data_IF_316798549561
#
_entry.id   IF_316798549561
#
_cell.length_a   1.000
_cell.length_b   1.000
_cell.length_c   1.000
_cell.angle_alpha   90.00
_cell.angle_beta   90.00
_cell.angle_gamma   90.00
#
_symmetry.space_group_name_H-M   'P 1'
#
loop_
_entity.id
_entity.type
_entity.pdbx_description
1 polymer ?
#
# COMPACT_ATOMS: atom_id res chain seq x y z
N UNK A 1 -6.81 -11.80 -1.98
CA UNK A 1 -5.74 -11.34 -2.58
C UNK A 1 -5.63 -10.12 -2.86
N UNK A 2 -4.81 -9.01 -2.73
CA UNK A 2 -5.35 -7.78 -2.05
C UNK A 2 -5.21 -6.80 -3.71
N UNK A 3 -5.54 -5.83 -3.79
CA UNK A 3 -5.35 -5.09 -5.07
C UNK A 3 -4.11 -4.42 -4.80
N UNK A 4 -3.15 -4.72 -6.08
CA UNK A 4 -2.06 -4.23 -5.95
C UNK A 4 -2.87 -2.48 -6.44
N UNK A 5 -1.67 -1.69 -5.98
CA UNK A 5 -1.96 0.24 -6.34
C UNK A 5 -2.91 0.43 -4.98
N UNK A 6 -3.43 -0.13 -4.67
CA UNK A 6 -4.00 -0.04 -3.29
C UNK A 6 -3.10 0.77 -2.20
N UNK A 7 -3.74 2.05 -1.48
CA UNK A 7 -2.89 2.86 -0.70
C UNK A 7 -3.61 2.52 0.77
N UNK A 8 -2.73 2.14 1.54
CA UNK A 8 -2.99 2.06 3.02
C UNK A 8 -2.47 3.35 3.58
N UNK A 9 -3.14 3.73 5.21
CA UNK A 9 -2.98 4.33 6.08
C UNK A 9 -2.44 3.61 6.79
N UNK A 10 -1.17 4.10 7.56
CA UNK A 10 -1.00 3.07 8.98
C UNK A 10 -0.49 4.40 10.10
N UNK A 11 -0.82 4.94 11.04
CA UNK A 11 -0.44 5.91 11.34
C UNK A 11 -0.45 7.04 10.55
N UNK A 12 1.06 7.84 10.39
CA UNK A 12 1.15 8.85 9.48
C UNK A 12 1.91 8.60 8.42
N UNK A 13 2.16 6.88 8.00
CA UNK A 13 2.51 6.34 6.65
C UNK A 13 1.29 6.05 6.09
N UNK A 14 2.08 6.13 5.06
CA UNK A 14 0.59 5.43 3.48
C UNK A 14 1.54 5.05 2.64
N UNK A 15 1.14 3.47 2.59
CA UNK A 15 2.14 2.53 1.89
C UNK A 15 1.02 2.12 0.68
N UNK A 16 1.39 2.39 -0.20
CA UNK A 16 1.11 1.24 -1.54
C UNK A 16 1.49 -0.20 -1.99
N UNK A 17 0.61 -0.59 -1.96
CA UNK A 17 0.94 -2.40 -2.58
C UNK A 17 1.64 -2.82 -3.81
N UNK A 18 2.59 -2.96 -3.78
CA UNK A 18 3.33 -3.04 -4.95
C UNK A 18 3.07 -4.75 -5.72
N UNK A 19 2.64 -5.67 -4.38
CA UNK A 19 2.70 -6.67 -5.26
C UNK A 19 1.82 -7.36 -3.98
N UNK A 20 1.01 -8.89 -3.89
CA UNK A 20 -0.06 -9.42 -3.02
C UNK A 20 0.15 -10.70 -3.55
N UNK A 21 0.53 -11.81 -2.97
CA UNK A 21 0.35 -13.39 -2.78
C UNK A 21 -0.20 -13.60 -1.95
N UNK A 22 -0.11 -14.90 -1.81
CA UNK A 22 -1.07 -15.89 -1.04
C UNK A 22 -0.50 -15.84 0.58
N UNK A 23 0.74 -15.86 0.85
CA UNK A 23 0.98 -15.72 2.10
C UNK A 23 1.76 -14.28 2.61
N UNK A 24 1.92 -13.80 1.70
CA UNK A 24 3.16 -12.00 1.36
C UNK A 24 2.47 -11.28 0.94
N UNK A 25 2.55 -9.83 0.96
CA UNK A 25 2.57 -9.01 0.41
C UNK A 25 3.94 -8.24 0.39
N UNK A 26 3.98 -7.07 -0.89
CA UNK A 26 5.14 -6.41 -0.64
C UNK A 26 4.35 -4.87 -1.01
N UNK A 27 4.88 -4.06 -0.03
CA UNK A 27 4.47 -2.85 -0.27
C UNK A 27 5.50 -1.45 0.20
N UNK A 28 5.15 0.13 -0.29
CA UNK A 28 6.32 0.82 -0.33
C UNK A 28 5.67 1.96 0.62
N UNK A 29 6.68 2.96 1.17
CA UNK A 29 6.44 4.38 1.67
C UNK A 29 6.27 5.03 0.01
N UNK A 30 5.00 5.72 0.07
CA UNK A 30 4.71 6.52 -1.10
C UNK A 30 5.03 8.44 -1.04
N UNK A 31 5.22 8.60 0.12
CA UNK A 31 5.92 10.03 0.74
C UNK A 31 7.49 10.17 1.12
N UNK A 32 8.26 8.78 0.69
CA UNK A 32 9.56 8.99 0.98
C UNK A 32 10.36 8.31 -0.10
N UNK A 33 11.43 9.33 -0.61
CA UNK A 33 12.03 9.33 -1.83
C UNK A 33 12.80 8.47 -2.07
N UNK A 34 13.12 8.08 -1.08
CA UNK A 34 14.29 6.50 -0.60
C UNK A 34 13.68 5.10 -0.19
N UNK A 35 12.37 5.33 0.07
CA UNK A 35 11.96 3.77 0.54
C UNK A 35 12.44 3.18 0.01
N UNK A 36 12.50 1.99 0.27
CA UNK A 36 12.60 0.52 -0.04
C UNK A 36 11.52 -0.56 0.40
N UNK A 37 11.20 -1.31 -0.72
CA UNK A 37 10.07 -1.97 -1.35
C UNK A 37 10.20 -3.09 0.40
N UNK A 38 9.23 -3.27 0.86
CA UNK A 38 9.03 -3.88 2.54
C UNK A 38 8.31 -4.86 2.59
N UNK A 39 8.17 -5.66 2.84
CA UNK A 39 7.23 -7.40 3.34
C UNK A 39 6.71 -7.06 4.27
N UNK A 40 5.50 -7.80 4.18
CA UNK A 40 4.01 -7.86 5.10
C UNK A 40 3.34 -9.17 4.84
N UNK A 41 3.30 -9.59 6.06
CA UNK A 41 2.19 -10.85 5.43
C UNK A 41 0.95 -10.62 5.45
N UNK A 42 0.44 -11.43 4.67
CA UNK A 42 -1.00 -11.51 4.50
C UNK A 42 -2.18 -11.55 5.50
N UNK A 43 -1.65 -12.51 6.16
CA UNK A 43 -2.46 -12.49 7.62
C UNK A 43 -2.05 -11.25 8.33
N UNK A 44 -1.02 -10.31 8.44
CA UNK A 44 -1.16 -9.47 9.06
C UNK A 44 -1.67 -8.07 8.81
N UNK A 45 -1.44 -8.38 7.54
CA UNK A 45 -2.15 -7.14 6.81
C UNK A 45 -3.76 -7.12 6.81
N UNK A 46 -4.49 -8.34 7.03
CA UNK A 46 -5.88 -8.36 7.06
C UNK A 46 -5.96 -8.44 8.95
N UNK A 47 -5.54 -8.27 9.59
CA UNK A 47 -5.40 -8.33 10.96
C UNK A 47 -5.57 -7.17 11.30
N UNK A 48 -4.23 -6.02 10.93
CA UNK A 48 -4.37 -4.65 11.12
C UNK A 48 -5.80 -3.60 10.60
N UNK A 49 -6.16 -4.40 9.37
CA UNK A 49 -7.49 -3.60 8.73
C UNK A 49 -8.61 -4.50 9.70
N UNK A 50 -8.75 -5.40 10.13
CA UNK A 50 -9.68 -5.82 11.25
C UNK A 50 -9.54 -4.95 12.18
N UNK A 51 -8.57 -4.52 13.08
CA UNK A 51 -8.54 -3.80 14.23
C UNK A 51 -8.40 -2.19 13.68
N UNK A 52 -8.46 -1.96 12.68
CA UNK A 52 -8.66 -0.71 12.21
C UNK A 52 -7.06 0.12 12.21
N UNK A 53 -6.23 -0.55 12.44
CA UNK A 53 -4.94 -0.18 12.57
C UNK A 53 -4.59 0.64 11.14
N UNK A 54 -5.07 -0.15 9.87
CA UNK A 54 -4.85 0.14 8.89
C UNK A 54 -6.24 0.58 8.05
N UNK A 55 -6.13 1.34 7.34
CA UNK A 55 -7.07 1.60 6.64
C UNK A 55 -7.02 2.17 4.79
N UNK A 56 -8.14 1.38 3.99
CA UNK A 56 -7.91 1.96 3.07
C UNK A 56 -7.90 3.43 2.33
N UNK A 57 -7.28 3.77 1.51
CA UNK A 57 -7.40 5.04 1.16
C UNK A 57 -7.75 5.16 -0.43
N UNK A 58 -8.05 6.39 -0.83
CA UNK A 58 -7.81 6.84 -1.87
C UNK A 58 -6.47 6.90 -2.43
N UNK A 59 -5.59 6.44 -3.33
CA UNK A 59 -4.27 6.98 -3.62
C UNK A 59 -4.00 8.24 -3.86
N UNK A 60 -3.28 9.68 -3.25
CA UNK A 60 -3.14 10.46 -3.38
C UNK A 60 -2.36 11.17 -4.36
N UNK A 61 -1.80 10.04 -5.67
CA UNK A 61 -0.87 10.24 -6.26
C UNK A 61 -1.81 9.57 -7.25
N UNK A 62 -2.88 9.21 -7.88
CA UNK A 62 -3.65 8.53 -9.05
C UNK A 62 -3.14 9.53 -9.85
N UNK A 63 -4.25 10.64 -9.78
CA UNK A 63 -4.18 11.84 -11.16
C UNK A 63 -2.57 12.13 -11.30
N UNK A 64 -1.22 11.99 -10.70
CA UNK A 64 -0.19 12.16 -10.71
C UNK A 64 0.09 10.84 -12.38
N UNK A 65 0.07 9.91 -11.55
CA UNK A 65 0.03 8.00 -12.63
C UNK A 65 -0.93 8.53 -13.78
N UNK A 66 -2.10 8.55 -14.01
CA UNK A 66 -3.31 8.43 -15.11
C UNK A 66 -2.12 9.57 -16.00
N UNK A 67 -1.92 11.19 -15.55
CA UNK A 67 -1.19 11.56 -16.56
C UNK A 67 -1.18 11.01 -18.36
N UNK A 68 -1.36 10.61 -19.01
CA UNK A 68 -0.88 9.78 -20.37
C UNK A 68 0.60 10.65 -20.67
N UNK A 69 1.17 9.97 -21.10
CA UNK A 69 2.57 10.60 -21.72
C UNK A 69 1.99 11.15 -22.88
N UNK A 70 2.38 12.30 -23.36
CA UNK A 70 2.07 12.91 -24.00
C UNK A 70 3.15 13.00 -25.18
#
# INVERSE_FOLDING_TARGET
MFPVNQVFQIGELRKRLLWSGTEQAIWIDIYSDTALPEPISVAELERLLIERELESIADPFEETVLREVE
#
